data_IF_646374383819
#
_entry.id   IF_646374383819
#
_cell.length_a   1.000
_cell.length_b   1.000
_cell.length_c   1.000
_cell.angle_alpha   90.00
_cell.angle_beta   90.00
_cell.angle_gamma   90.00
#
_symmetry.space_group_name_H-M   'P 1'
#
loop_
_entity.id
_entity.type
_entity.pdbx_description
1 polymer ?
#
# COMPACT_ATOMS: atom_id res chain seq x y z
N UNK A 1 -21.13 -18.07 -11.06
CA UNK A 1 -20.13 -17.52 -12.15
C UNK A 1 -20.38 -16.42 -12.37
N UNK A 2 -21.40 -15.60 -12.24
CA UNK A 2 -21.32 -14.20 -12.35
C UNK A 2 -20.70 -13.14 -11.29
N UNK A 3 -20.22 -13.97 -10.04
CA UNK A 3 -20.60 -13.16 -9.32
C UNK A 3 -18.54 -13.49 -8.78
N UNK A 4 -18.08 -14.25 -8.89
CA UNK A 4 -16.55 -14.51 -9.87
C UNK A 4 -15.83 -14.35 -10.36
N UNK A 5 -16.16 -13.56 -11.90
CA UNK A 5 -15.83 -13.45 -12.86
C UNK A 5 -15.85 -11.59 -12.19
N UNK A 6 -16.89 -11.22 -11.38
CA UNK A 6 -16.69 -9.68 -11.04
C UNK A 6 -15.79 -9.48 -9.95
N UNK A 7 -15.76 -10.26 -8.99
CA UNK A 7 -14.23 -10.41 -8.15
C UNK A 7 -13.22 -10.45 -8.33
N UNK A 8 -12.71 -11.35 -9.37
CA UNK A 8 -11.46 -11.25 -10.38
C UNK A 8 -10.98 -10.40 -10.87
N UNK A 9 -11.83 -9.65 -11.75
CA UNK A 9 -12.01 -8.69 -12.53
C UNK A 9 -11.96 -6.99 -11.52
N UNK A 10 -11.60 -6.99 -9.73
CA UNK A 10 -11.41 -6.15 -9.06
C UNK A 10 -9.53 -6.20 -8.96
N UNK A 11 -9.10 -5.20 -8.57
CA UNK A 11 -7.74 -5.21 -7.92
C UNK A 11 -7.44 -6.03 -7.26
N UNK A 12 -8.17 -6.06 -5.70
CA UNK A 12 -8.14 -7.03 -4.63
C UNK A 12 -8.52 -8.56 -5.28
N UNK A 13 -9.40 -8.82 -5.72
CA UNK A 13 -9.87 -10.12 -6.46
C UNK A 13 -8.31 -10.65 -7.64
N UNK A 14 -7.72 -9.54 -8.47
CA UNK A 14 -6.25 -10.10 -8.47
C UNK A 14 -5.29 -10.24 -8.10
N UNK A 15 -4.79 -9.32 -7.21
CA UNK A 15 -4.00 -9.48 -6.06
C UNK A 15 -4.51 -10.37 -5.34
N UNK A 16 -5.44 -11.09 -4.93
CA UNK A 16 -6.00 -12.47 -3.92
C UNK A 16 -5.30 -13.57 -4.58
N UNK A 17 -5.68 -13.36 -6.15
CA UNK A 17 -5.34 -14.33 -7.48
C UNK A 17 -3.68 -14.95 -7.26
N UNK A 18 -2.66 -13.53 -7.31
CA UNK A 18 -1.69 -13.75 -7.41
C UNK A 18 -1.34 -14.37 -6.27
N UNK A 19 -1.67 -13.80 -5.23
CA UNK A 19 -1.29 -14.38 -3.93
C UNK A 19 -1.61 -16.11 -3.87
N UNK A 20 -2.18 -16.46 -4.19
CA UNK A 20 -2.31 -17.76 -3.98
C UNK A 20 -1.82 -18.28 -5.67
N UNK A 21 -1.69 -18.16 -6.39
CA UNK A 21 -0.83 -18.52 -7.46
C UNK A 21 0.58 -19.18 -6.93
N UNK A 22 1.18 -17.58 -6.09
CA UNK A 22 2.67 -17.63 -5.59
C UNK A 22 2.78 -18.33 -3.88
N UNK A 23 1.21 -19.10 -3.72
CA UNK A 23 1.26 -19.63 -2.27
C UNK A 23 0.92 -20.91 -2.99
N UNK A 24 0.17 -21.46 -3.92
CA UNK A 24 0.29 -22.83 -4.45
C UNK A 24 1.75 -23.05 -4.92
N UNK A 25 2.49 -21.95 -5.97
CA UNK A 25 3.81 -22.19 -6.15
C UNK A 25 5.12 -22.09 -5.23
N UNK A 26 4.89 -21.77 -3.84
CA UNK A 26 5.40 -22.04 -3.18
C UNK A 26 5.38 -23.48 -2.17
N UNK A 27 4.29 -23.73 -2.33
CA UNK A 27 3.90 -25.26 -1.39
C UNK A 27 4.19 -26.30 -2.57
N UNK A 28 4.38 -26.10 -3.85
CA UNK A 28 4.86 -27.23 -4.52
C UNK A 28 6.08 -27.21 -4.74
N UNK A 29 6.79 -25.96 -4.70
CA UNK A 29 8.31 -25.63 -5.19
C UNK A 29 9.47 -26.36 -3.41
N UNK A 30 8.28 -26.21 -2.90
CA UNK A 30 8.61 -25.97 -1.02
C UNK A 30 9.13 -27.66 -0.31
N UNK A 31 8.00 -28.48 -1.25
CA UNK A 31 8.21 -29.97 -1.03
C UNK A 31 7.09 -30.17 -0.02
N UNK A 32 6.09 -29.42 0.27
CA UNK A 32 4.78 -30.21 1.44
C UNK A 32 3.98 -31.33 0.47
N UNK A 33 4.32 -31.44 -0.48
CA UNK A 33 3.89 -32.63 -1.42
C UNK A 33 5.19 -33.45 -1.56
N UNK A 34 6.17 -33.63 -1.03
CA UNK A 34 7.47 -34.54 -1.23
C UNK A 34 7.11 -35.59 -0.44
N UNK A 35 7.53 -36.84 -0.97
CA UNK A 35 7.38 -37.84 -0.40
C UNK A 35 8.61 -38.17 0.77
N UNK A 36 8.65 -38.84 1.88
CA UNK A 36 9.39 -39.18 2.61
C UNK A 36 10.89 -38.84 2.44
N UNK A 37 10.95 -39.51 1.19
CA UNK A 37 12.46 -40.16 1.12
C UNK A 37 13.20 -38.19 0.61
N UNK A 38 12.11 -37.81 -0.34
CA UNK A 38 13.00 -36.12 -0.80
C UNK A 38 12.43 -35.32 0.27
N UNK A 39 11.93 -35.48 1.23
CA UNK A 39 11.77 -34.54 2.42
C UNK A 39 13.47 -34.56 3.27
N UNK A 40 13.31 -35.84 3.70
CA UNK A 40 15.04 -35.99 4.12
C UNK A 40 15.95 -35.77 3.58
N UNK A 41 15.96 -36.73 2.39
CA UNK A 41 17.40 -36.30 1.17
C UNK A 41 17.48 -34.57 1.39
N UNK A 42 16.34 -33.03 1.63
CA UNK A 42 16.81 -31.96 1.48
C UNK A 42 17.58 -31.39 2.90
N UNK A 43 17.61 -32.56 3.73
CA UNK A 43 18.30 -32.28 4.86
C UNK A 43 19.34 -33.22 5.62
N UNK A 44 19.57 -34.61 4.68
CA UNK A 44 20.50 -35.61 4.99
C UNK A 44 21.26 -35.96 3.70
N UNK A 45 22.38 -36.21 3.81
CA UNK A 45 22.86 -37.15 2.53
C UNK A 45 22.78 -38.88 2.76
N UNK A 46 21.87 -39.18 3.63
CA UNK A 46 21.31 -40.10 4.15
C UNK A 46 20.19 -40.73 4.32
N UNK A 47 19.59 -41.75 3.71
CA UNK A 47 18.61 -42.24 4.12
C UNK A 47 18.02 -43.15 4.69
N UNK A 48 17.62 -43.41 5.38
CA UNK A 48 17.29 -45.18 5.60
C UNK A 48 15.32 -45.33 5.64
N UNK A 49 15.13 -46.08 4.99
CA UNK A 49 13.92 -46.85 5.03
C UNK A 49 13.44 -46.99 6.41
N UNK A 50 12.27 -47.35 7.14
CA UNK A 50 11.75 -47.94 8.16
C UNK A 50 11.87 -49.14 8.05
N UNK A 51 12.65 -49.86 9.11
CA UNK A 51 13.17 -51.16 9.18
C UNK A 51 13.86 -51.26 8.50
N UNK A 52 14.75 -50.41 7.81
CA UNK A 52 16.51 -50.50 7.87
C UNK A 52 17.81 -50.46 9.28
N UNK A 53 18.23 -51.30 9.32
CA UNK A 53 18.81 -51.35 10.56
C UNK A 53 20.46 -50.16 9.71
N UNK A 54 20.85 -49.11 10.02
CA UNK A 54 21.76 -48.40 9.49
C UNK A 54 22.19 -47.04 10.26
N UNK A 55 23.45 -46.98 10.92
CA UNK A 55 24.07 -46.08 11.54
C UNK A 55 24.08 -44.33 11.03
N UNK A 56 22.66 -43.78 10.84
CA UNK A 56 22.57 -42.56 10.08
C UNK A 56 24.20 -41.65 10.18
N UNK A 57 24.38 -41.20 12.02
CA UNK A 57 24.78 -40.38 11.76
C UNK A 57 26.22 -40.33 11.37
N UNK A 58 26.63 -41.92 11.46
CA UNK A 58 28.17 -42.59 10.85
C UNK A 58 28.00 -42.67 9.57
N UNK A 59 27.27 -43.06 8.55
CA UNK A 59 26.61 -42.86 7.20
C UNK A 59 27.28 -41.35 6.85
N UNK A 60 26.69 -40.38 7.30
CA UNK A 60 26.28 -38.99 7.28
C UNK A 60 28.33 -38.56 7.17
N UNK A 61 28.39 -38.99 8.15
CA UNK A 61 29.98 -38.24 8.60
C UNK A 61 31.21 -38.98 7.28
N UNK A 62 30.90 -40.09 7.02
CA UNK A 62 31.90 -40.64 6.06
C UNK A 62 31.36 -39.87 4.44
N UNK A 63 30.48 -39.90 4.36
CA UNK A 63 29.38 -38.99 3.05
C UNK A 63 30.61 -37.63 3.43
N UNK A 64 30.25 -37.27 4.32
CA UNK A 64 30.39 -35.67 4.30
C UNK A 64 29.92 -34.86 3.69
N UNK A 65 30.53 -33.87 3.25
CA UNK A 65 30.52 -32.78 2.35
C UNK A 65 30.34 -33.18 0.87
N UNK A 66 30.01 -33.78 0.42
CA UNK A 66 30.17 -34.64 -0.80
C UNK A 66 28.66 -34.16 -1.71
N UNK A 67 28.73 -34.40 -2.89
CA UNK A 67 27.36 -34.43 -4.22
C UNK A 67 27.28 -35.63 -4.03
N UNK A 68 26.50 -36.29 -2.98
CA UNK A 68 26.13 -37.63 -2.75
C UNK A 68 24.88 -38.25 -2.33
N UNK A 69 24.28 -38.65 -2.37
CA UNK A 69 23.10 -39.16 -1.30
C UNK A 69 23.18 -40.65 -1.34
N UNK A 70 22.94 -41.32 -0.57
CA UNK A 70 22.91 -42.53 -0.29
C UNK A 70 21.52 -42.96 0.32
N UNK A 71 20.46 -43.84 -0.62
CA UNK A 71 19.13 -43.99 -0.40
C UNK A 71 18.53 -45.98 0.12
N UNK A 72 18.87 -45.91 1.46
CA UNK A 72 18.81 -47.56 2.01
C UNK A 72 17.19 -47.60 1.95
N UNK A 73 16.67 -48.67 0.98
CA UNK A 73 15.34 -48.67 1.00
C UNK A 73 15.26 -50.00 1.45
N UNK A 74 13.62 -50.09 1.48
CA UNK A 74 12.94 -51.95 1.80
C UNK A 74 13.58 -52.61 1.12
N UNK A 75 13.77 -53.64 1.75
CA UNK A 75 14.43 -55.26 0.86
C UNK A 75 13.24 -55.30 -0.66
N UNK A 76 13.62 -55.49 -1.67
CA UNK A 76 12.86 -55.62 -2.34
C UNK A 76 11.97 -54.92 -3.34
N UNK A 77 12.20 -53.40 -2.82
CA UNK A 77 12.07 -51.73 -2.99
C UNK A 77 12.42 -51.72 -4.52
N UNK A 78 11.04 -50.65 -5.11
CA UNK A 78 11.62 -50.26 -6.51
C UNK A 78 12.95 -49.16 -6.43
N UNK A 79 13.72 -49.94 -6.41
CA UNK A 79 15.04 -48.52 -6.47
C UNK A 79 14.99 -47.36 -7.44
N UNK A 80 14.00 -48.09 -9.19
CA UNK A 80 14.12 -46.30 -9.48
C UNK A 80 12.85 -45.37 -9.10
N UNK A 81 12.05 -45.94 -8.55
CA UNK A 81 11.13 -44.77 -8.18
C UNK A 81 11.51 -44.04 -6.73
N UNK A 82 12.17 -45.07 -5.72
CA UNK A 82 13.19 -43.75 -4.80
C UNK A 82 14.21 -43.23 -5.44
N UNK A 83 14.71 -43.58 -6.63
CA UNK A 83 15.79 -42.52 -7.38
C UNK A 83 15.20 -41.12 -7.61
N UNK A 84 13.83 -41.59 -8.51
CA UNK A 84 12.51 -40.72 -8.95
C UNK A 84 12.17 -39.52 -8.22
N UNK A 85 12.07 -39.98 -6.94
CA UNK A 85 11.16 -39.30 -5.75
C UNK A 85 12.42 -38.63 -4.97
N UNK A 86 13.59 -38.41 -5.45
CA UNK A 86 15.03 -37.49 -5.34
C UNK A 86 15.23 -36.48 -6.43
N UNK A 87 15.04 -36.41 -7.56
CA UNK A 87 14.89 -35.99 -8.46
C UNK A 87 14.92 -34.05 -8.56
N UNK A 88 14.12 -33.85 -7.44
CA UNK A 88 14.16 -32.00 -7.17
C UNK A 88 14.65 -31.69 -6.07
N UNK A 89 14.87 -32.71 -5.05
CA UNK A 89 15.32 -32.72 -3.89
C UNK A 89 16.85 -32.93 -3.69
N UNK A 90 17.41 -33.56 -4.76
CA UNK A 90 19.28 -33.70 -5.14
C UNK A 90 19.77 -33.45 -6.41
N UNK A 91 18.82 -32.25 -6.84
CA UNK A 91 19.41 -31.65 -7.92
C UNK A 91 20.69 -31.38 -8.18
N UNK A 92 21.67 -31.54 -9.00
CA UNK A 92 22.42 -31.35 -9.07
C UNK A 92 23.75 -32.63 -8.04
N UNK A 93 23.42 -33.35 -8.23
CA UNK A 93 24.22 -34.44 -6.90
C UNK A 93 23.80 -35.67 -7.57
N UNK A 94 25.14 -36.72 -7.17
CA UNK A 94 24.71 -38.34 -7.65
C UNK A 94 23.95 -38.80 -6.80
N UNK A 95 23.30 -39.59 -6.44
CA UNK A 95 22.21 -40.34 -5.89
C UNK A 95 22.39 -41.75 -6.10
N UNK A 96 22.61 -42.74 -4.76
CA UNK A 96 22.61 -43.91 -5.45
C UNK A 96 21.41 -44.71 -4.23
N UNK A 97 20.59 -45.63 -5.06
CA UNK A 97 19.57 -45.99 -4.00
C UNK A 97 20.15 -48.00 -4.08
N UNK A 98 19.49 -48.15 -2.93
CA UNK A 98 19.87 -49.49 -2.08
C UNK A 98 19.20 -50.26 -1.87
N UNK A 99 18.35 -51.79 -2.23
CA UNK A 99 17.99 -52.45 -0.88
C UNK A 99 18.45 -53.93 -0.75
N UNK A 100 18.27 -54.32 0.18
CA UNK A 100 18.57 -55.73 0.60
C UNK A 100 17.98 -56.94 -0.60
N UNK A 101 18.05 -57.44 -1.11
CA UNK A 101 17.66 -58.58 -2.00
C UNK A 101 17.38 -59.71 -1.15
N UNK A 102 15.80 -59.94 -2.19
CA UNK A 102 15.14 -60.98 -1.10
C UNK A 102 16.02 -62.03 -1.29
N UNK A 103 16.71 -62.83 -2.66
CA UNK A 103 16.83 -63.97 -2.85
C UNK A 103 18.57 -63.93 -2.67
N UNK A 104 19.01 -63.36 -2.25
CA UNK A 104 20.60 -63.12 -1.94
C UNK A 104 20.91 -62.36 -1.25
N UNK A 105 22.20 -62.75 -0.68
CA UNK A 105 22.68 -62.12 0.76
C UNK A 105 23.33 -60.33 0.38
N UNK A 106 23.07 -59.74 -0.92
CA UNK A 106 23.22 -58.44 -1.41
C UNK A 106 22.61 -57.56 -1.43
N UNK A 107 23.26 -56.38 -2.08
CA UNK A 107 22.77 -55.24 -1.99
C UNK A 107 22.53 -54.85 -3.93
N UNK A 108 20.93 -54.99 -3.85
CA UNK A 108 20.53 -54.64 -5.64
C UNK A 108 20.91 -52.98 -5.64
N UNK A 109 21.24 -52.27 -6.36
CA UNK A 109 21.91 -50.89 -6.54
C UNK A 109 21.44 -50.45 -7.81
N UNK A 110 20.92 -48.57 -8.03
CA UNK A 110 20.34 -48.02 -8.96
C UNK A 110 20.88 -46.79 -8.23
N UNK A 111 22.00 -46.33 -9.47
CA UNK A 111 22.13 -44.95 -9.84
C UNK A 111 22.03 -44.12 -10.41
N UNK A 112 21.25 -42.98 -10.04
CA UNK A 112 20.83 -41.80 -10.47
C UNK A 112 22.01 -40.37 -10.29
N UNK A 113 21.73 -40.07 -11.67
CA UNK A 113 23.00 -38.74 -11.80
C UNK A 113 22.12 -37.58 -11.95
N UNK A 114 21.83 -36.99 -10.67
CA UNK A 114 20.62 -35.38 -11.11
C UNK A 114 22.13 -34.67 -11.85
N UNK A 115 22.99 -34.78 -12.64
CA UNK A 115 23.69 -33.83 -12.76
C UNK A 115 22.86 -32.55 -14.33
N UNK A 116 23.50 -31.38 -14.17
CA UNK A 116 23.24 -30.47 -14.84
C UNK A 116 23.40 -30.86 -16.43
N UNK A 117 22.31 -30.96 -17.50
CA UNK A 117 22.39 -31.14 -18.91
C UNK A 117 22.99 -33.02 -18.49
N UNK A 118 22.37 -33.65 -17.80
CA UNK A 118 22.13 -35.16 -18.29
C UNK A 118 21.75 -35.53 -19.31
N UNK A 119 20.70 -35.23 -19.76
CA UNK A 119 20.01 -35.38 -21.06
C UNK A 119 20.47 -34.82 -22.13
N UNK A 120 21.55 -34.17 -21.96
CA UNK A 120 22.42 -33.32 -23.26
C UNK A 120 23.58 -33.94 -23.26
N UNK A 121 24.15 -32.60 -23.02
CA UNK A 121 26.19 -32.86 -23.04
C UNK A 121 26.71 -33.67 -22.13
N UNK A 122 25.87 -33.75 -21.12
CA UNK A 122 26.22 -35.02 -19.84
C UNK A 122 25.85 -36.31 -19.73
N UNK A 123 25.39 -36.84 -21.04
CA UNK A 123 24.38 -38.18 -20.73
C UNK A 123 25.41 -39.40 -20.58
N UNK A 124 26.79 -39.13 -21.15
CA UNK A 124 27.61 -40.53 -21.03
C UNK A 124 28.20 -40.09 -19.72
N UNK A 125 28.76 -39.19 -19.10
CA UNK A 125 29.33 -38.79 -17.96
C UNK A 125 28.06 -38.99 -16.48
N UNK A 126 27.29 -38.98 -16.60
CA UNK A 126 25.85 -39.78 -16.36
C UNK A 126 25.12 -41.39 -15.96
N UNK A 127 25.91 -41.65 -17.32
CA UNK A 127 25.67 -42.87 -17.22
C UNK A 127 26.85 -44.26 -16.53
N UNK A 128 28.32 -43.35 -16.93
CA UNK A 128 29.27 -43.86 -16.27
C UNK A 128 28.99 -43.87 -14.70
N UNK A 129 28.19 -42.69 -14.42
CA UNK A 129 28.03 -42.19 -12.82
C UNK A 129 27.06 -43.46 -12.17
N UNK A 130 26.34 -43.45 -12.72
CA UNK A 130 25.18 -44.44 -12.30
C UNK A 130 25.49 -45.63 -12.74
N UNK A 131 26.43 -46.12 -13.13
CA UNK A 131 26.62 -47.60 -13.01
C UNK A 131 28.13 -48.15 -12.87
N UNK A 132 28.58 -47.31 -12.47
CA UNK A 132 30.00 -47.19 -11.40
C UNK A 132 30.16 -46.91 -10.00
N UNK A 133 29.14 -46.32 -9.40
CA UNK A 133 28.65 -45.72 -8.33
C UNK A 133 29.10 -46.59 -7.08
N UNK A 134 27.89 -47.61 -7.65
CA UNK A 134 27.63 -49.25 -6.69
C UNK A 134 28.51 -50.08 -6.54
N UNK A 135 28.96 -50.12 -7.69
CA UNK A 135 30.30 -51.50 -7.52
C UNK A 135 30.67 -51.54 -6.31
N UNK A 136 30.75 -53.22 -5.89
CA UNK A 136 31.05 -53.21 -4.68
C UNK A 136 30.44 -53.19 -3.24
N UNK A 137 29.52 -52.35 -3.44
CA UNK A 137 28.82 -52.04 -2.30
C UNK A 137 27.87 -52.87 -1.91
N UNK A 138 27.51 -54.00 -2.73
CA UNK A 138 26.53 -55.60 -2.65
C UNK A 138 27.33 -56.37 -2.11
N UNK A 139 28.80 -55.99 -1.76
CA UNK A 139 29.36 -57.09 -0.91
C UNK A 139 29.63 -56.88 0.81
N UNK A 140 29.19 -55.63 1.27
CA UNK A 140 28.75 -55.35 2.70
C UNK A 140 26.77 -55.54 3.45
N UNK A 141 26.39 -56.61 2.78
CA UNK A 141 24.86 -55.98 3.24
C UNK A 141 24.29 -56.26 4.75
N UNK A 142 25.57 -56.76 5.05
CA UNK A 142 25.16 -56.82 6.76
C UNK A 142 26.24 -55.40 7.50
N UNK A 143 26.90 -54.73 6.95
CA UNK A 143 27.42 -53.63 7.51
C UNK A 143 27.59 -52.84 6.23
N UNK A 144 26.08 -51.81 6.67
CA UNK A 144 25.73 -50.87 5.58
C UNK A 144 26.69 -49.41 5.91
N UNK A 145 27.25 -49.29 6.87
CA UNK A 145 28.58 -48.19 6.86
C UNK A 145 29.77 -48.70 5.86
N UNK A 146 30.21 -49.81 6.06
CA UNK A 146 31.33 -49.77 5.14
C UNK A 146 30.91 -49.71 3.41
N UNK A 147 29.52 -50.35 3.34
CA UNK A 147 29.40 -50.25 1.56
C UNK A 147 29.07 -48.90 1.53
N UNK A 148 28.87 -47.52 2.44
CA UNK A 148 28.95 -46.44 2.27
C UNK A 148 30.58 -46.12 2.04
N UNK A 149 31.33 -46.12 2.70
CA UNK A 149 32.95 -45.81 2.45
C UNK A 149 33.40 -46.24 1.24
N UNK A 150 32.43 -47.47 0.90
CA UNK A 150 32.73 -48.21 -0.99
C UNK A 150 32.14 -47.08 -1.62
N UNK A 151 31.26 -46.58 -1.60
CA UNK A 151 30.43 -45.69 -2.32
C UNK A 151 31.33 -44.25 -2.62
N UNK A 152 31.67 -43.88 -1.87
CA UNK A 152 32.51 -42.39 -1.18
C UNK A 152 33.93 -42.83 -1.94
N UNK A 153 34.35 -43.91 -1.78
CA UNK A 153 35.83 -44.55 -2.39
C UNK A 153 35.21 -44.18 -4.03
N UNK A 154 34.07 -44.68 -4.77
CA UNK A 154 34.02 -44.46 -6.47
C UNK A 154 33.81 -43.47 -6.42
N UNK A 155 33.09 -42.43 -6.00
CA UNK A 155 32.30 -41.03 -5.90
C UNK A 155 33.82 -40.36 -6.08
N UNK A 156 34.84 -40.61 -5.18
CA UNK A 156 35.90 -39.89 -5.24
C UNK A 156 36.89 -40.16 -6.54
N UNK A 157 36.36 -41.35 -7.13
CA UNK A 157 37.16 -41.39 -8.41
C UNK A 157 36.26 -40.84 -9.18
N UNK A 158 35.41 -41.00 -9.64
CA UNK A 158 34.33 -40.08 -10.57
C UNK A 158 34.35 -38.66 -10.63
N UNK A 159 35.14 -38.20 -9.46
CA UNK A 159 34.81 -36.40 -8.98
C UNK A 159 36.72 -36.55 -9.98
N UNK A 160 37.69 -36.95 -9.31
CA UNK A 160 38.74 -37.10 -10.34
C UNK A 160 38.91 -37.12 -11.57
N UNK A 161 38.34 -38.07 -12.22
CA UNK A 161 38.33 -38.49 -13.15
C UNK A 161 37.27 -37.11 -14.33
N UNK A 162 36.36 -36.52 -13.61
CA UNK A 162 36.07 -35.35 -14.16
C UNK A 162 34.42 -35.52 -14.60
N UNK A 163 33.77 -36.98 -14.26
CA UNK A 163 32.74 -37.56 -14.47
C UNK A 163 32.21 -36.25 -13.49
N UNK A 164 31.87 -36.80 -12.37
CA UNK A 164 31.06 -35.54 -11.30
C UNK A 164 31.94 -34.29 -10.71
N UNK A 165 30.75 -33.17 -10.79
CA UNK A 165 31.47 -32.21 -9.93
C UNK A 165 31.64 -32.22 -8.82
N UNK A 166 33.13 -31.71 -8.28
CA UNK A 166 33.54 -31.98 -7.33
C UNK A 166 32.87 -30.13 -6.18
N UNK A 167 32.90 -30.34 -5.49
CA UNK A 167 32.43 -29.14 -4.19
C UNK A 167 31.48 -29.92 -3.33
N UNK A 168 30.88 -29.14 -2.01
CA UNK A 168 30.24 -28.52 -1.60
C UNK A 168 28.37 -28.91 -1.56
N UNK A 169 27.85 -29.93 -1.28
CA UNK A 169 26.49 -30.21 -1.60
C UNK A 169 25.93 -28.88 -1.43
N UNK A 170 25.32 -28.16 -2.33
CA UNK A 170 24.38 -27.21 -2.10
C UNK A 170 23.06 -27.38 -1.79
N UNK A 171 23.00 -27.45 0.31
CA UNK A 171 21.82 -27.09 0.81
C UNK A 171 20.99 -26.17 0.09
N UNK A 172 20.71 -25.92 -0.98
CA UNK A 172 19.87 -24.49 -1.42
C UNK A 172 18.71 -24.37 -0.08
N UNK A 173 19.15 -23.03 0.83
CA UNK A 173 18.13 -22.95 1.48
C UNK A 173 16.62 -23.09 0.59
N UNK A 174 15.09 -23.61 1.12
CA UNK A 174 14.13 -23.67 0.22
C UNK A 174 13.99 -22.62 -0.52
N UNK A 175 13.74 -22.85 -1.33
CA UNK A 175 12.77 -21.43 -2.12
C UNK A 175 11.86 -21.02 -1.47
N UNK A 176 11.04 -21.64 -0.55
CA UNK A 176 9.73 -20.75 0.20
C UNK A 176 10.35 -19.78 0.89
N UNK A 177 11.73 -20.11 1.31
CA UNK A 177 12.29 -18.68 2.30
C UNK A 177 12.79 -17.39 1.89
N UNK A 178 12.80 -17.61 0.55
CA UNK A 178 12.85 -16.55 -0.44
C UNK A 178 11.52 -16.14 -1.41
N UNK A 179 10.77 -16.93 -1.13
CA UNK A 179 8.94 -16.90 -1.49
C UNK A 179 8.36 -15.74 -0.42
N UNK A 180 8.72 -16.13 0.81
CA UNK A 180 7.72 -15.60 1.57
C UNK A 180 8.54 -14.08 1.84
N UNK A 181 9.86 -13.95 1.94
CA UNK A 181 10.43 -12.85 1.99
C UNK A 181 10.39 -11.68 0.39
N UNK A 182 10.26 -12.22 -0.25
CA UNK A 182 9.79 -11.44 -1.59
C UNK A 182 7.87 -11.19 -1.30
N UNK A 183 6.86 -12.02 -0.83
CA UNK A 183 6.05 -11.96 -0.13
C UNK A 183 5.64 -10.61 0.58
N UNK A 184 6.88 -10.72 1.99
CA UNK A 184 6.32 -9.85 2.76
C UNK A 184 7.40 -8.21 2.26
N UNK A 185 8.55 -8.03 1.63
CA UNK A 185 8.70 -6.77 1.23
C UNK A 185 7.77 -6.42 -0.19
N UNK A 186 6.95 -7.47 -1.09
CA UNK A 186 5.86 -6.91 -1.91
C UNK A 186 4.85 -6.24 -1.28
N UNK A 187 4.16 -7.01 0.03
CA UNK A 187 3.12 -6.71 1.05
C UNK A 187 3.42 -5.09 1.40
N UNK A 188 4.36 -5.05 1.78
CA UNK A 188 5.08 -3.55 2.90
C UNK A 188 5.57 -3.17 1.73
N UNK A 189 5.78 -3.41 0.40
CA UNK A 189 5.67 -1.97 -0.58
C UNK A 189 4.38 -1.49 -1.05
N UNK A 190 3.39 -2.18 -1.05
CA UNK A 190 1.81 -2.25 -1.77
C UNK A 190 1.49 -1.74 -0.96
N UNK A 191 1.27 -1.74 0.76
CA UNK A 191 0.85 -1.69 1.90
C UNK A 191 1.06 0.17 2.26
N UNK A 192 2.60 0.32 1.73
CA UNK A 192 2.94 1.68 2.05
C UNK A 192 2.55 2.73 0.89
N UNK A 193 2.77 2.25 -0.39
CA UNK A 193 2.33 2.73 -1.56
C UNK A 193 0.41 3.08 -0.93
N UNK A 194 -0.29 2.27 -1.00
CA UNK A 194 -1.58 2.77 -0.60
C UNK A 194 -1.72 4.25 0.40
N UNK A 195 -1.38 3.58 1.36
CA UNK A 195 -1.06 4.68 2.24
C UNK A 195 -0.68 5.88 2.04
N UNK A 196 0.36 5.79 1.48
CA UNK A 196 0.66 7.36 0.79
C UNK A 196 -0.41 7.60 -0.60
N UNK A 197 -0.69 7.15 -1.31
CA UNK A 197 -1.66 7.40 -2.52
C UNK A 197 -3.25 8.35 -1.45
N UNK A 198 -3.66 7.78 -0.66
CA UNK A 198 -5.14 7.55 0.09
C UNK A 198 -4.28 9.03 1.16
N UNK A 199 -3.21 8.72 1.55
CA UNK A 199 -3.09 9.83 2.37
C UNK A 199 -2.80 11.49 1.81
N UNK A 200 -2.36 11.61 0.22
CA UNK A 200 -1.92 12.12 -0.84
C UNK A 200 -3.15 12.63 -1.14
N UNK A 201 -4.29 11.94 -1.93
CA UNK A 201 -5.80 12.12 -2.14
C UNK A 201 -6.89 12.79 -0.62
N UNK A 202 -6.50 12.39 -0.16
CA UNK A 202 -7.15 13.16 1.36
C UNK A 202 -6.20 14.50 1.85
N UNK A 203 -5.07 14.81 1.75
CA UNK A 203 -4.47 16.25 1.77
C UNK A 203 -5.52 16.93 0.66
N UNK A 204 -5.04 16.85 -0.92
CA UNK A 204 -5.85 17.52 -1.62
C UNK A 204 -7.31 17.86 -1.41
N UNK A 205 -8.04 16.85 -0.94
CA UNK A 205 -9.29 17.38 -0.41
C UNK A 205 -9.05 18.32 0.79
N UNK A 206 -8.74 18.52 1.69
CA UNK A 206 -8.85 19.15 3.04
C UNK A 206 -8.11 20.45 2.18
N UNK A 207 -6.77 20.26 1.56
CA UNK A 207 -6.79 22.32 1.35
C UNK A 207 -7.52 22.75 0.27
N UNK A 208 -8.17 21.97 -0.29
CA UNK A 208 -9.09 22.52 -1.12
C UNK A 208 -10.18 22.96 -0.24
N UNK A 209 -10.94 22.08 0.76
CA UNK A 209 -12.00 23.16 1.89
C UNK A 209 -11.29 23.87 2.81
N UNK A 210 -10.15 23.85 3.27
CA UNK A 210 -9.18 24.90 3.24
C UNK A 210 -9.46 26.74 2.76
N UNK A 211 -9.11 26.04 1.18
CA UNK A 211 -9.28 27.21 0.52
C UNK A 211 -10.67 27.86 0.28
N UNK A 212 -11.85 26.86 0.29
CA UNK A 212 -13.11 27.32 0.18
C UNK A 212 -13.62 28.25 2.02
N UNK A 213 -12.66 27.91 2.83
CA UNK A 213 -13.07 28.67 3.98
C UNK A 213 -12.50 29.66 4.18
N UNK A 214 -11.26 29.94 3.63
CA UNK A 214 -10.29 31.23 3.79
C UNK A 214 -11.11 32.22 3.06
N UNK A 215 -11.41 31.64 1.68
CA UNK A 215 -12.38 32.86 1.23
C UNK A 215 -14.14 32.87 1.25
N UNK A 216 -14.09 32.70 2.39
CA UNK A 216 -15.56 33.18 3.19
C UNK A 216 -15.00 34.01 4.00
N UNK A 217 -14.21 33.77 4.57
CA UNK A 217 -13.47 34.44 5.91
C UNK A 217 -13.38 35.78 5.27
N UNK A 218 -12.24 36.11 4.47
CA UNK A 218 -11.99 37.02 3.93
C UNK A 218 -13.32 37.55 2.95
N UNK A 219 -14.33 37.09 2.55
CA UNK A 219 -15.58 37.93 2.28
C UNK A 219 -16.41 38.61 3.70
N UNK A 220 -16.26 38.23 4.35
CA UNK A 220 -17.61 37.87 6.13
C UNK A 220 -16.20 39.70 6.42
N UNK A 221 -15.08 39.22 6.82
CA UNK A 221 -14.40 40.80 6.99
C UNK A 221 -14.55 41.98 6.13
N UNK A 222 -14.62 41.85 4.61
CA UNK A 222 -14.93 43.17 4.41
C UNK A 222 -16.07 43.39 4.40
N UNK A 223 -17.47 42.71 4.63
CA UNK A 223 -18.28 43.20 4.73
C UNK A 223 -18.61 43.91 6.32
N UNK A 224 -17.75 43.02 7.11
CA UNK A 224 -17.67 43.89 8.34
C UNK A 224 -17.36 44.93 8.46
N UNK A 225 -15.83 44.92 8.10
CA UNK A 225 -15.10 46.04 7.55
C UNK A 225 -16.09 47.55 6.88
N UNK A 226 -16.64 47.21 6.06
CA UNK A 226 -17.95 48.23 5.17
C UNK A 226 -19.17 48.74 6.70
N UNK A 227 -19.11 47.44 6.96
CA UNK A 227 -20.57 47.76 7.76
C UNK A 227 -20.51 48.61 9.01
N UNK A 228 -18.58 48.68 9.70
CA UNK A 228 -18.47 49.29 10.32
C UNK A 228 -18.53 51.15 10.02
N UNK A 229 -17.49 51.13 8.96
CA UNK A 229 -17.76 52.47 8.00
C UNK A 229 -18.95 53.10 7.89
N UNK A 230 -20.09 52.36 7.37
CA UNK A 230 -21.30 52.95 7.62
C UNK A 230 -22.33 53.29 9.06
N UNK A 231 -21.94 52.28 9.36
CA UNK A 231 -22.21 52.78 11.44
C UNK A 231 -21.41 54.64 11.81
N UNK A 232 -20.20 54.21 11.49
CA UNK A 232 -19.79 55.79 11.50
C UNK A 232 -20.95 57.21 10.89
N UNK A 233 -20.75 56.61 9.78
CA UNK A 233 -21.37 57.79 8.83
C UNK A 233 -22.50 58.28 9.38
N UNK A 234 -23.38 57.16 9.78
CA UNK A 234 -25.10 57.26 10.47
C UNK A 234 -24.64 57.95 11.99
N UNK A 235 -23.80 57.52 12.86
CA UNK A 235 -23.29 58.53 13.78
C UNK A 235 -23.13 60.02 13.57
N UNK A 236 -22.46 59.89 12.86
CA UNK A 236 -22.29 61.82 11.99
C UNK A 236 -23.26 62.14 11.24
N UNK A 237 -24.13 61.89 10.80
CA UNK A 237 -25.52 62.37 10.33
C UNK A 237 -26.62 62.22 11.05
N UNK A 238 -26.60 61.48 12.22
CA UNK A 238 -27.54 61.92 13.18
C UNK A 238 -27.37 62.87 14.09
N UNK A 239 -25.98 63.14 14.07
CA UNK A 239 -25.58 64.65 14.87
C UNK A 239 -25.78 65.44 14.26
N UNK A 240 -26.48 65.68 12.87
CA UNK A 240 -26.65 66.73 11.74
C UNK A 240 -27.74 67.16 11.54
N UNK A 241 -29.25 65.85 11.83
CA UNK A 241 -30.64 65.61 11.74
C UNK A 241 -30.90 66.20 12.70
N UNK A 242 -29.79 66.12 13.73
CA UNK A 242 -30.97 66.39 15.48
C UNK A 242 -30.44 67.90 15.55
N UNK A 243 -29.56 68.89 14.75
CA UNK A 243 -29.43 69.83 14.62
C UNK A 243 -30.41 70.19 13.65
N UNK A 244 -30.91 70.15 12.37
CA UNK A 244 -31.88 70.22 11.41
C UNK A 244 -33.34 69.90 12.44
N UNK A 245 -33.35 68.84 13.06
CA UNK A 245 -34.69 68.48 13.22
C UNK A 245 -34.77 70.41 14.49
N UNK A 246 -33.79 70.37 15.55
CA UNK A 246 -34.13 71.23 16.28
C UNK A 246 -34.06 72.90 15.63
N UNK A 247 -33.37 73.13 14.85
CA UNK A 247 -33.83 74.51 14.03
C UNK A 247 -35.09 74.51 13.39
N UNK A 248 -36.00 73.45 12.82
CA UNK A 248 -37.53 73.03 12.51
C UNK A 248 -38.16 73.18 13.50
N UNK A 249 -38.17 73.03 14.70
CA UNK A 249 -38.97 72.94 16.01
C UNK A 249 -38.60 74.54 16.71
N UNK A 250 -37.69 75.70 15.99
CA UNK A 250 -37.36 76.96 16.71
C UNK A 250 -38.02 77.52 16.02
N UNK A 251 -37.71 77.24 14.03
CA UNK A 251 -38.30 78.47 13.27
C UNK A 251 -40.18 78.33 13.54
N UNK A 252 -40.38 77.18 13.71
CA UNK A 252 -42.26 77.17 13.67
C UNK A 252 -42.42 78.18 14.65
N UNK A 253 -41.70 78.57 15.80
CA UNK A 253 -42.02 78.86 17.23
C UNK A 253 -41.80 80.67 16.59
N UNK A 254 -40.91 80.89 15.41
CA UNK A 254 -41.00 82.71 15.13
C UNK A 254 -41.25 82.89 13.96
N UNK A 255 -41.93 82.05 12.88
CA UNK A 255 -42.35 82.76 11.39
C UNK A 255 -43.58 82.43 11.64
N UNK A 256 -44.19 83.54 12.26
CA UNK A 256 -45.61 84.69 11.59
C UNK A 256 -44.66 85.42 10.70
N UNK A 257 -45.43 84.78 8.92
CA UNK A 257 -45.50 85.69 7.92
C UNK A 257 -43.92 86.45 7.18
N UNK A 258 -44.54 85.72 6.18
CA UNK A 258 -43.26 85.58 5.04
C UNK A 258 -42.31 85.39 4.41
N UNK A 259 -42.57 84.53 2.86
CA UNK A 259 -41.44 83.94 1.58
C UNK A 259 -40.14 84.19 2.03
N UNK A 260 -39.84 82.74 1.77
CA UNK A 260 -38.55 82.58 1.06
C UNK A 260 -38.83 80.95 0.53
N UNK A 261 -38.87 80.80 -1.20
CA UNK A 261 -38.76 79.91 -1.51
C UNK A 261 -37.23 79.39 -2.26
N UNK A 262 -36.93 78.56 -1.28
CA UNK A 262 -35.74 77.95 -1.15
C UNK A 262 -35.15 76.94 -0.28
N UNK A 263 -35.33 77.22 1.04
CA UNK A 263 -34.70 76.89 2.54
C UNK A 263 -35.30 75.17 3.01
N UNK A 264 -36.96 75.18 2.70
CA UNK A 264 -37.65 74.44 3.67
C UNK A 264 -37.92 73.34 2.63
N UNK A 265 -37.65 73.18 1.17
CA UNK A 265 -37.49 71.75 1.00
C UNK A 265 -36.38 71.19 0.59
N UNK A 266 -35.26 71.60 0.67
CA UNK A 266 -34.12 70.84 0.91
C UNK A 266 -33.77 70.34 2.04
N UNK A 267 -34.93 70.75 3.36
CA UNK A 267 -33.98 70.24 4.57
C UNK A 267 -35.29 69.58 5.28
N UNK A 268 -36.01 69.61 4.25
CA UNK A 268 -37.45 68.34 4.13
C UNK A 268 -37.14 67.05 3.46
N UNK A 269 -36.42 67.31 2.55
CA UNK A 269 -35.71 66.03 1.63
C UNK A 269 -34.45 65.42 2.15
N UNK A 270 -33.75 66.25 3.12
CA UNK A 270 -32.77 65.77 3.69
C UNK A 270 -33.37 65.04 4.80
N UNK A 271 -34.24 65.40 5.76
CA UNK A 271 -34.82 64.53 6.82
C UNK A 271 -35.71 63.33 5.94
N UNK A 272 -36.32 63.32 5.41
CA UNK A 272 -36.94 61.88 4.37
C UNK A 272 -36.01 61.08 3.93
N UNK A 273 -34.49 61.61 3.03
CA UNK A 273 -33.66 60.88 2.85
C UNK A 273 -32.97 60.37 3.85
N UNK A 274 -32.39 61.07 5.42
CA UNK A 274 -32.19 60.17 6.31
C UNK A 274 -32.83 59.15 7.21
N UNK A 275 -33.72 59.21 7.14
CA UNK A 275 -34.67 58.38 7.19
C UNK A 275 -35.02 56.56 6.82
N UNK A 276 -35.17 57.57 5.13
CA UNK A 276 -35.00 56.48 4.55
C UNK A 276 -34.00 55.64 4.18
N UNK A 277 -32.64 56.34 4.54
CA UNK A 277 -31.17 55.31 4.91
C UNK A 277 -30.90 54.61 6.16
N UNK A 278 -31.91 55.14 7.24
CA UNK A 278 -31.53 54.48 8.47
C UNK A 278 -32.48 53.02 8.75
N UNK A 279 -33.36 53.10 7.34
CA UNK A 279 -34.45 52.05 7.91
C UNK A 279 -33.85 51.19 6.83
N UNK A 280 -33.18 51.45 5.68
CA UNK A 280 -32.68 50.41 4.66
C UNK A 280 -31.10 49.94 5.30
N UNK A 281 -30.90 50.72 6.06
CA UNK A 281 -29.56 50.00 7.47
C UNK A 281 -29.93 49.16 7.89
N UNK A 282 -31.60 49.41 8.91
CA UNK A 282 -31.68 48.36 9.83
C UNK A 282 -32.49 47.35 9.60
N UNK A 283 -32.68 47.79 8.13
CA UNK A 283 -32.88 46.37 7.21
C UNK A 283 -32.29 45.40 6.81
N UNK A 284 -30.75 46.23 6.36
CA UNK A 284 -29.60 45.44 6.01
C UNK A 284 -29.27 44.67 7.04
N UNK A 285 -28.82 45.12 8.75
CA UNK A 285 -28.49 44.34 9.69
C UNK A 285 -29.31 43.56 10.10
N UNK A 286 -31.01 43.76 9.99
CA UNK A 286 -31.64 41.84 10.12
C UNK A 286 -30.64 41.26 9.42
N UNK A 287 -30.84 41.26 7.96
CA UNK A 287 -30.73 40.52 6.84
C UNK A 287 -28.82 40.16 7.02
N UNK A 288 -28.18 41.11 7.67
CA UNK A 288 -26.79 40.36 7.63
C UNK A 288 -26.45 39.32 9.23
N UNK A 289 -27.68 39.82 10.30
CA UNK A 289 -27.47 38.75 11.55
C UNK A 289 -28.15 37.23 10.89
N UNK A 290 -29.47 37.12 10.08
CA UNK A 290 -29.94 36.44 9.59
C UNK A 290 -28.85 35.49 8.66
N UNK A 291 -28.58 35.81 7.86
CA UNK A 291 -27.29 35.31 6.84
C UNK A 291 -25.91 34.71 7.40
N UNK A 292 -26.19 34.76 8.78
CA UNK A 292 -24.70 34.42 9.25
C UNK A 292 -24.48 32.26 9.26
N UNK A 293 -25.31 31.85 8.73
CA UNK A 293 -25.34 30.60 8.55
C UNK A 293 -25.09 30.55 6.14
N UNK A 294 -25.36 31.70 5.49
CA UNK A 294 -24.94 31.83 4.05
C UNK A 294 -24.13 31.47 2.77
N UNK A 295 -23.98 30.91 1.74
CA UNK A 295 -23.45 31.06 1.13
C UNK A 295 -22.73 32.46 0.55
N UNK A 296 -21.69 32.09 -0.38
CA UNK A 296 -20.79 33.01 -0.39
C UNK A 296 -21.62 34.24 -1.34
N UNK A 297 -22.26 33.44 -2.48
CA UNK A 297 -23.44 35.12 -3.13
C UNK A 297 -24.15 35.64 -2.43
N UNK A 298 -24.54 35.06 -1.23
CA UNK A 298 -25.58 36.18 -0.56
C UNK A 298 -24.86 37.33 -0.12
N UNK A 299 -23.41 36.94 0.57
CA UNK A 299 -22.15 37.60 1.37
C UNK A 299 -21.77 38.92 0.15
N UNK A 300 -21.86 38.49 -0.77
CA UNK A 300 -21.29 39.13 -1.79
C UNK A 300 -22.71 40.40 -2.20
N UNK A 301 -23.57 39.61 -2.35
CA UNK A 301 -24.87 40.76 -2.42
C UNK A 301 -24.87 41.46 -1.44
N UNK A 302 -24.91 41.13 -0.40
CA UNK A 302 -25.04 42.17 1.01
C UNK A 302 -23.73 43.06 1.01
N UNK A 303 -22.76 42.64 0.74
CA UNK A 303 -21.71 43.80 0.71
C UNK A 303 -22.13 44.95 -0.50
N UNK A 304 -22.39 44.55 -1.80
CA UNK A 304 -22.65 45.24 -2.72
C UNK A 304 -23.99 46.41 -2.44
N UNK A 305 -24.93 45.69 -1.42
CA UNK A 305 -25.93 46.79 -0.81
C UNK A 305 -25.56 47.21 -0.01
N UNK A 306 -24.67 47.26 0.46
CA UNK A 306 -23.58 47.99 1.81
C UNK A 306 -23.03 49.40 1.19
N UNK A 307 -22.29 48.49 0.16
CA UNK A 307 -21.53 49.87 -0.52
C UNK A 307 -22.00 51.15 -1.39
N UNK A 308 -23.47 50.29 -1.66
CA UNK A 308 -24.34 51.51 -2.19
C UNK A 308 -24.90 52.08 -0.88
N UNK A 309 -25.31 51.86 0.00
CA UNK A 309 -25.73 52.43 1.40
C UNK A 309 -24.61 53.28 1.77
N UNK A 310 -23.66 52.95 1.59
CA UNK A 310 -22.53 53.93 2.11
C UNK A 310 -22.36 55.09 1.22
N UNK A 311 -22.23 54.86 -0.55
CA UNK A 311 -22.72 55.85 -1.81
C UNK A 311 -23.41 57.06 -1.33
N UNK A 312 -24.89 56.52 -1.04
CA UNK A 312 -25.66 57.27 -0.73
C UNK A 312 -25.95 57.99 0.82
N UNK A 313 -25.42 57.69 1.80
CA UNK A 313 -24.40 58.28 2.72
C UNK A 313 -23.86 59.29 3.01
N UNK A 314 -22.29 59.19 2.16
CA UNK A 314 -21.77 60.14 1.48
C UNK A 314 -22.11 61.09 0.63
N UNK A 315 -23.05 61.07 -0.25
CA UNK A 315 -24.24 61.71 -1.11
C UNK A 315 -24.74 62.53 0.30
N UNK A 316 -25.22 62.05 0.46
CA UNK A 316 -26.40 63.06 1.71
C UNK A 316 -25.48 63.57 2.65
N UNK A 317 -24.27 63.34 2.89
CA UNK A 317 -23.62 64.16 4.04
C UNK A 317 -22.58 65.47 3.41
N UNK A 318 -22.67 65.32 2.00
CA UNK A 318 -22.28 66.22 1.02
C UNK A 318 -23.10 67.17 0.67
N UNK A 319 -24.53 67.04 0.67
CA UNK A 319 -25.97 67.96 0.03
C UNK A 319 -25.90 68.43 1.31
N UNK A 320 -25.86 70.24 0.87
CA UNK A 320 -26.32 70.77 1.90
C UNK A 320 -27.43 70.89 2.76
N UNK A 321 -27.50 70.52 3.56
CA UNK A 321 -28.49 70.75 4.75
C UNK A 321 -28.77 72.35 5.35
N UNK A 322 -27.81 73.04 5.31
CA UNK A 322 -28.14 74.08 6.07
C UNK A 322 -27.01 75.20 5.41
N UNK A 323 -27.16 75.65 4.95
CA UNK A 323 -25.80 76.97 4.49
C UNK A 323 -24.95 77.48 5.88
N UNK A 324 -23.73 77.23 6.03
CA UNK A 324 -22.98 77.54 6.79
C UNK A 324 -23.30 79.35 7.22
N UNK A 325 -23.29 79.13 8.50
CA UNK A 325 -23.05 80.62 9.05
C UNK A 325 -22.01 81.85 8.71
#
# INVERSE_FOLDING_TARGET
MSRLTRFIGTPFGLATLACLALAGWALWSGGVLDGPIAREVRTSSVYAAPGVELDEPAAEQVIGNRRLVVLFLEPGADLRDGCRATERAADGTLVLALSREVDDDGYDTYGCAWLPGRDDANFGRAAVAETTIGRGADQFPDEPVEAVKVIVVNYDLLVRADIVPDGARTISPSLPRYLVAAAAVTAVGVGAASIWLAARRAGRLADRRRARRQQLADSRSRLSAAAAVLGQQIIDLDRRYARAERGAASGKAASGKQDAAGGTGERGDFVRRYRQLTMDYTDLLANIVAADRADRADVDRLTERLERLIGRGRELAGSPAVPGS
#
